data_IF_083430664022
#
_entry.id   IF_083430664022
#
_cell.length_a   1.000
_cell.length_b   1.000
_cell.length_c   1.000
_cell.angle_alpha   90.00
_cell.angle_beta   90.00
_cell.angle_gamma   90.00
#
_symmetry.space_group_name_H-M   'P 1'
#
loop_
_entity.id
_entity.type
_entity.pdbx_description
1 polymer ?
#
# COMPACT_ATOMS: atom_id res chain seq x y z
N UNK A 1 -2.40 -17.51 -25.18
CA UNK A 1 -2.35 -17.86 -24.03
C UNK A 1 -2.28 -16.24 -23.17
N UNK A 2 -2.49 -16.38 -22.06
CA UNK A 2 -2.48 -14.98 -21.29
C UNK A 2 -1.04 -14.70 -21.16
N UNK A 3 -0.90 -13.54 -21.19
CA UNK A 3 0.14 -12.58 -21.68
C UNK A 3 1.00 -12.17 -19.83
N UNK A 4 2.21 -12.52 -19.88
CA UNK A 4 2.85 -12.74 -18.72
C UNK A 4 2.88 -10.88 -17.99
N UNK A 5 2.96 -10.43 -16.87
CA UNK A 5 3.20 -9.00 -16.38
C UNK A 5 4.19 -8.26 -15.86
N UNK A 6 5.26 -7.88 -16.02
CA UNK A 6 6.28 -7.67 -15.21
C UNK A 6 6.24 -6.22 -14.45
N UNK A 7 7.05 -5.88 -13.17
CA UNK A 7 7.34 -4.81 -13.30
C UNK A 7 8.75 -4.29 -13.54
N UNK A 8 8.51 -2.97 -14.08
CA UNK A 8 9.57 -2.60 -14.66
C UNK A 8 10.19 -1.63 -14.28
N UNK A 9 9.22 -0.77 -13.14
CA UNK A 9 9.30 0.71 -12.33
C UNK A 9 8.69 1.05 -11.35
N UNK A 10 9.87 1.53 -10.42
CA UNK A 10 9.20 1.55 -8.68
C UNK A 10 9.53 3.45 -8.50
N UNK A 11 8.32 3.32 -7.30
CA UNK A 11 8.35 4.65 -7.02
C UNK A 11 7.63 4.59 -6.08
N UNK A 12 8.09 5.48 -4.80
CA UNK A 12 7.68 5.78 -3.82
C UNK A 12 7.78 6.85 -2.62
N UNK A 13 6.88 7.78 -2.01
CA UNK A 13 7.12 8.42 -0.99
C UNK A 13 6.46 7.56 0.10
N UNK A 14 7.08 7.55 1.43
CA UNK A 14 7.03 6.80 2.41
C UNK A 14 7.48 7.45 3.84
N UNK A 15 6.84 7.38 5.37
CA UNK A 15 7.21 7.90 6.23
C UNK A 15 8.83 7.44 6.93
N UNK A 16 9.57 6.32 6.02
CA UNK A 16 10.61 5.89 6.16
C UNK A 16 11.54 5.87 4.89
N UNK A 17 11.51 6.48 3.88
CA UNK A 17 12.24 6.53 2.95
C UNK A 17 11.37 7.99 1.37
N UNK A 18 11.97 8.64 1.23
CA UNK A 18 11.43 9.48 0.00
C UNK A 18 11.73 9.00 -1.60
N UNK A 19 12.65 7.84 -1.85
CA UNK A 19 12.23 6.95 -2.51
C UNK A 19 12.51 5.87 -2.40
N UNK A 20 12.87 4.65 -3.29
CA UNK A 20 12.93 3.72 -3.38
C UNK A 20 14.09 2.84 -2.84
N UNK A 21 15.18 4.11 -3.02
CA UNK A 21 16.59 3.78 -2.22
C UNK A 21 16.62 3.77 -0.99
N UNK A 22 15.91 5.12 -1.00
CA UNK A 22 15.89 5.48 0.89
C UNK A 22 14.97 4.54 2.05
N UNK A 23 13.53 4.01 1.11
CA UNK A 23 13.15 3.01 1.44
C UNK A 23 13.76 1.61 1.96
N UNK A 24 14.28 1.37 1.01
CA UNK A 24 14.62 -0.46 1.00
C UNK A 24 16.15 -0.22 2.09
N UNK A 25 16.75 0.93 2.55
CA UNK A 25 18.05 0.82 2.74
C UNK A 25 17.04 1.26 4.87
N UNK A 26 15.84 1.86 4.46
CA UNK A 26 15.34 1.98 6.29
C UNK A 26 14.59 0.66 6.23
N UNK A 27 14.38 -0.10 5.55
CA UNK A 27 13.78 -1.44 5.91
C UNK A 27 15.10 -2.34 6.14
N UNK A 28 16.12 -2.50 5.48
CA UNK A 28 17.00 -3.12 5.90
C UNK A 28 17.72 -2.87 7.47
N UNK A 29 17.90 -2.00 7.67
CA UNK A 29 18.35 -1.25 8.92
C UNK A 29 17.07 -1.19 10.14
N UNK A 30 15.99 -1.61 10.07
CA UNK A 30 14.94 -1.53 10.85
C UNK A 30 14.48 0.28 11.43
N UNK A 31 14.89 0.86 10.16
CA UNK A 31 14.01 2.19 10.61
C UNK A 31 12.64 1.88 10.87
N UNK A 32 11.83 2.91 12.28
CA UNK A 32 10.85 2.65 12.32
C UNK A 32 10.18 4.44 11.72
N UNK A 33 9.72 4.50 11.22
CA UNK A 33 8.61 6.37 10.51
C UNK A 33 8.27 6.69 11.59
N UNK A 34 7.25 5.93 12.69
CA UNK A 34 6.59 6.65 13.51
C UNK A 34 7.33 7.54 14.73
N UNK A 35 6.40 8.61 14.80
CA UNK A 35 6.66 9.69 15.85
C UNK A 35 5.92 10.52 15.81
N UNK A 36 5.75 11.82 16.99
CA UNK A 36 4.82 12.42 17.22
C UNK A 36 4.20 13.31 15.75
N UNK A 37 3.00 13.26 16.01
CA UNK A 37 2.52 14.17 15.23
C UNK A 37 2.37 15.72 14.82
N UNK A 38 3.10 16.15 13.96
CA UNK A 38 3.44 17.35 13.53
C UNK A 38 2.29 18.54 13.10
N UNK A 39 1.80 17.54 11.86
CA UNK A 39 0.77 18.10 10.72
C UNK A 39 -0.20 19.21 11.58
N UNK A 40 -0.37 19.07 12.97
CA UNK A 40 -1.85 19.84 13.55
C UNK A 40 -1.52 19.59 15.10
N UNK A 41 -2.75 20.37 15.79
CA UNK A 41 -2.02 20.33 17.20
C UNK A 41 -2.89 19.18 17.90
N UNK A 42 -2.47 18.42 18.68
CA UNK A 42 -2.60 17.39 19.32
C UNK A 42 -3.04 17.26 20.55
N UNK A 43 -3.34 18.50 21.15
CA UNK A 43 -3.27 18.96 22.69
C UNK A 43 -4.38 18.35 23.11
N UNK A 44 -5.63 18.34 22.38
CA UNK A 44 -6.96 17.34 22.53
C UNK A 44 -7.02 16.42 21.98
N UNK A 45 -6.39 15.73 21.10
CA UNK A 45 -6.67 13.99 21.00
C UNK A 45 -5.98 13.27 21.63
N UNK A 46 -6.37 11.77 22.38
CA UNK A 46 -6.15 10.51 22.62
C UNK A 46 -4.82 10.35 21.98
N UNK A 47 -4.54 10.42 21.03
CA UNK A 47 -3.74 9.32 19.86
C UNK A 47 -2.52 10.84 19.24
N UNK A 48 -1.07 10.64 19.34
CA UNK A 48 -0.35 11.44 19.70
C UNK A 48 0.81 10.83 18.39
N UNK A 49 0.82 9.86 18.26
CA UNK A 49 1.62 9.17 17.12
C UNK A 49 0.99 9.04 15.81
N UNK A 50 1.91 9.05 14.93
CA UNK A 50 1.45 8.95 13.24
C UNK A 50 2.92 8.47 12.65
N UNK A 51 2.68 7.88 11.57
CA UNK A 51 4.14 8.03 10.35
C UNK A 51 3.45 9.30 9.46
N UNK A 52 4.02 9.50 9.78
CA UNK A 52 4.29 11.31 8.87
C UNK A 52 5.77 11.26 7.84
N UNK A 53 5.25 11.44 6.28
CA UNK A 53 6.58 12.16 5.85
C UNK A 53 6.99 13.16 5.91
N UNK A 54 8.51 13.17 6.65
CA UNK A 54 9.50 14.26 6.45
C UNK A 54 10.37 14.54 4.92
N UNK A 55 10.56 15.54 5.20
CA UNK A 55 11.57 16.56 4.45
C UNK A 55 11.80 16.01 2.81
N UNK A 56 10.24 15.85 2.60
CA UNK A 56 10.15 15.86 1.07
C UNK A 56 9.84 17.09 0.59
N UNK A 57 11.44 17.62 -0.59
CA UNK A 57 10.85 18.54 -1.16
C UNK A 57 9.57 18.38 -2.24
N UNK A 58 8.95 19.02 -2.66
CA UNK A 58 8.08 19.14 -3.87
C UNK A 58 8.57 19.54 -4.62
N UNK A 59 9.16 20.72 -4.47
CA UNK A 59 9.75 21.40 -5.56
C UNK A 59 10.72 20.91 -6.26
N UNK A 60 11.05 19.89 -5.61
CA UNK A 60 12.50 18.93 -6.52
C UNK A 60 11.56 18.13 -8.01
N UNK A 61 10.40 18.43 -7.79
CA UNK A 61 9.72 17.22 -8.44
C UNK A 61 8.62 18.14 -9.53
N UNK A 62 8.13 19.16 -9.12
CA UNK A 62 6.64 20.25 -9.81
C UNK A 62 7.26 21.74 -9.15
N UNK A 63 7.43 22.60 -9.72
CA UNK A 63 6.64 23.83 -9.70
C UNK A 63 5.60 24.37 -8.77
N UNK A 64 5.71 25.27 -8.07
CA UNK A 64 4.95 25.67 -6.73
C UNK A 64 3.25 25.87 -7.55
N UNK A 65 3.18 26.27 -9.04
CA UNK A 65 2.28 26.30 -9.87
C UNK A 65 0.90 25.48 -9.55
N UNK A 66 2.14 24.03 -10.19
CA UNK A 66 1.53 23.12 -10.58
C UNK A 66 0.90 22.61 -9.61
N UNK A 67 1.70 22.30 -8.49
CA UNK A 67 0.91 21.85 -6.97
C UNK A 67 0.02 22.72 -6.43
N UNK A 68 -0.27 23.82 -6.66
CA UNK A 68 -1.41 24.66 -5.54
C UNK A 68 -2.94 23.82 -5.42
N UNK A 69 -3.15 23.27 -6.35
CA UNK A 69 -4.64 22.88 -7.40
C UNK A 69 -4.26 21.48 -6.65
N UNK A 70 -3.41 20.81 -5.93
CA UNK A 70 -3.86 19.52 -6.02
C UNK A 70 -3.66 19.11 -3.82
N UNK A 71 -4.31 18.28 -3.88
CA UNK A 71 -5.05 17.70 -2.35
C UNK A 71 -2.84 17.08 -1.65
N UNK A 72 -2.71 16.73 -1.37
CA UNK A 72 -1.64 16.40 -0.26
C UNK A 72 -1.54 15.02 -0.81
N UNK A 73 -2.49 14.33 -0.66
CA UNK A 73 -2.30 12.73 -1.17
C UNK A 73 -2.18 12.72 -3.36
N UNK A 74 -2.40 14.04 -4.02
CA UNK A 74 -2.16 14.22 -5.63
C UNK A 74 -1.19 14.19 -5.49
N UNK A 75 -0.42 15.24 -4.49
CA UNK A 75 1.18 15.47 -4.62
C UNK A 75 2.01 14.54 -4.46
N UNK A 76 1.41 13.51 -3.53
CA UNK A 76 2.56 12.21 -3.50
C UNK A 76 2.09 11.08 -4.36
N UNK A 77 1.00 11.18 -5.17
CA UNK A 77 0.90 10.10 -5.89
C UNK A 77 1.76 10.62 -7.41
N UNK A 78 1.69 12.50 -7.40
CA UNK A 78 2.43 12.53 -9.09
C UNK A 78 3.88 12.47 -8.39
N UNK A 79 4.38 12.15 -7.37
CA UNK A 79 5.78 12.57 -7.22
C UNK A 79 6.12 10.85 -7.14
N UNK A 80 5.64 9.87 -6.62
CA UNK A 80 5.86 8.44 -6.77
C UNK A 80 5.46 7.82 -8.16
N UNK A 81 4.56 8.49 -8.96
CA UNK A 81 4.58 8.24 -10.12
C UNK A 81 5.90 8.64 -11.33
N UNK A 82 6.64 10.14 -11.18
CA UNK A 82 7.65 10.40 -11.24
C UNK A 82 8.81 9.80 -12.07
N UNK A 83 8.99 9.51 -10.14
CA UNK A 83 9.67 8.34 -9.82
C UNK A 83 10.08 6.61 -10.52
N UNK A 84 8.79 6.57 -10.43
CA UNK A 84 8.49 4.83 -11.38
C UNK A 84 8.71 4.93 -12.86
N UNK A 85 8.45 6.69 -13.31
CA UNK A 85 8.33 6.51 -14.79
C UNK A 85 9.83 6.86 -14.99
N UNK A 86 10.61 7.48 -14.65
CA UNK A 86 12.19 7.61 -14.40
C UNK A 86 12.58 6.36 -14.13
N UNK A 87 12.54 5.19 -13.15
CA UNK A 87 13.09 4.18 -12.72
C UNK A 87 12.80 3.18 -14.00
N UNK A 88 11.66 3.48 -14.77
CA UNK A 88 11.54 2.65 -15.95
C UNK A 88 11.80 2.60 -17.13
N UNK A 89 12.63 3.94 -17.00
CA UNK A 89 13.18 4.49 -18.35
C UNK A 89 12.41 4.31 -19.84
N UNK A 90 11.22 4.14 -19.67
CA UNK A 90 9.85 4.40 -20.21
C UNK A 90 10.12 5.90 -21.45
N UNK A 91 10.32 5.83 -22.35
CA UNK A 91 10.62 6.77 -23.41
C UNK A 91 9.57 6.97 -24.45
N UNK A 92 9.34 6.16 -25.33
CA UNK A 92 9.07 5.37 -26.06
C UNK A 92 7.60 4.29 -25.80
N UNK A 93 6.20 4.78 -26.21
CA UNK A 93 5.22 4.08 -25.49
C UNK A 93 3.84 4.23 -26.23
N UNK A 94 3.37 3.34 -26.39
CA UNK A 94 1.75 3.67 -26.99
C UNK A 94 0.99 4.32 -26.02
N UNK A 95 0.42 5.24 -25.99
CA UNK A 95 -0.02 6.46 -25.13
C UNK A 95 -1.90 5.45 -24.64
N UNK A 96 -2.23 5.47 -26.05
CA UNK A 96 -3.80 4.54 -25.96
C UNK A 96 -3.84 2.99 -25.27
N UNK A 97 -2.48 2.82 -24.98
CA UNK A 97 -2.52 1.37 -24.56
C UNK A 97 -1.30 1.44 -23.15
N UNK A 98 -1.59 2.43 -22.63
CA UNK A 98 -0.90 3.29 -21.29
C UNK A 98 -2.16 3.51 -20.40
N UNK A 99 -2.61 2.73 -19.32
CA UNK A 99 -3.23 2.89 -18.52
C UNK A 99 -2.61 3.47 -17.17
N UNK A 100 -3.78 4.14 -16.01
CA UNK A 100 -3.59 4.78 -14.74
C UNK A 100 -4.37 4.38 -14.02
N UNK A 101 -4.40 3.35 -12.76
CA UNK A 101 -5.24 2.99 -11.97
C UNK A 101 -4.53 3.23 -10.62
N UNK A 102 -4.72 4.35 -10.07
CA UNK A 102 -4.40 4.92 -9.04
C UNK A 102 -4.91 4.91 -7.68
N UNK A 103 -5.44 3.90 -6.63
CA UNK A 103 -6.20 3.94 -5.59
C UNK A 103 -6.32 5.18 -4.11
N UNK A 104 -6.90 5.50 -3.37
CA UNK A 104 -6.95 6.40 -2.37
C UNK A 104 -8.36 5.40 -1.24
N UNK A 105 -8.03 5.56 -0.03
CA UNK A 105 -9.11 5.16 0.93
C UNK A 105 -10.05 6.25 0.98
N UNK A 106 -9.54 7.80 1.03
CA UNK A 106 -10.31 9.06 1.71
C UNK A 106 -10.02 9.58 0.75
N UNK A 107 -8.68 9.74 0.20
CA UNK A 107 -9.05 11.10 -0.87
C UNK A 107 -8.66 12.74 -0.21
N UNK A 108 -8.74 13.72 -0.82
CA UNK A 108 -8.72 14.43 -0.41
C UNK A 108 -9.02 15.24 0.86
N UNK A 109 -9.32 14.42 2.01
CA UNK A 109 -9.49 14.71 3.22
C UNK A 109 -9.32 16.36 3.79
N UNK A 110 -7.92 16.32 3.22
CA UNK A 110 -7.52 17.53 4.08
C UNK A 110 -8.35 18.85 3.26
N UNK A 111 -8.24 18.58 1.95
CA UNK A 111 -8.98 19.48 1.55
C UNK A 111 -10.25 19.86 1.85
N UNK A 112 -11.05 18.79 2.18
CA UNK A 112 -12.19 18.96 2.89
C UNK A 112 -12.84 19.65 4.18
N UNK A 113 -11.59 18.89 4.81
CA UNK A 113 -11.77 19.96 6.35
C UNK A 113 -10.88 21.27 6.19
N UNK A 114 -10.43 21.39 5.42
CA UNK A 114 -10.22 22.71 5.16
C UNK A 114 -11.10 24.13 4.70
N UNK A 115 -11.72 23.25 3.39
CA UNK A 115 -12.93 23.79 3.39
C UNK A 115 -14.00 23.99 4.05
N UNK A 116 -14.59 23.15 4.68
CA UNK A 116 -15.53 23.27 5.75
C UNK A 116 -15.06 24.23 6.91
N UNK A 117 -13.62 24.35 7.54
CA UNK A 117 -13.61 25.38 8.40
C UNK A 117 -13.88 26.84 7.43
N UNK A 118 -13.35 27.20 6.75
CA UNK A 118 -13.56 28.34 5.39
C UNK A 118 -15.35 28.97 5.50
N UNK A 119 -15.36 27.55 5.10
CA UNK A 119 -17.62 27.77 5.05
C UNK A 119 -18.27 28.25 5.86
N UNK A 120 -17.65 27.62 7.56
CA UNK A 120 -18.16 28.19 8.72
C UNK A 120 -17.81 29.66 9.32
N UNK A 121 -16.88 29.89 8.93
CA UNK A 121 -15.81 31.34 9.51
C UNK A 121 -16.09 32.08 8.44
N UNK A 122 -15.95 32.17 7.45
CA UNK A 122 -15.96 32.81 6.42
C UNK A 122 -17.08 32.83 4.83
N UNK A 123 -18.08 32.11 5.31
CA UNK A 123 -19.06 31.54 4.15
C UNK A 123 -19.24 31.15 2.89
N UNK A 124 -20.13 30.71 2.40
CA UNK A 124 -19.80 29.87 1.04
C UNK A 124 -19.08 30.78 -0.14
N UNK A 125 -19.37 32.06 -0.39
CA UNK A 125 -18.53 32.67 -1.21
C UNK A 125 -17.00 33.02 -1.12
N UNK A 126 -16.79 31.88 -0.45
CA UNK A 126 -14.88 32.41 0.75
C UNK A 126 -14.76 30.50 0.11
N UNK A 127 -15.61 29.82 0.04
CA UNK A 127 -14.79 28.49 -0.54
C UNK A 127 -14.04 28.37 -2.25
N UNK A 128 -13.58 27.65 -1.81
CA UNK A 128 -12.28 27.50 -3.09
C UNK A 128 -12.79 26.85 -4.05
N UNK A 129 -13.12 27.59 -5.71
CA UNK A 129 -13.48 26.96 -6.77
C UNK A 129 -12.81 25.58 -7.18
N UNK A 130 -11.68 24.92 -6.95
CA UNK A 130 -11.24 24.11 -6.83
C UNK A 130 -11.67 22.75 -5.85
N UNK A 131 -12.57 23.26 -4.85
CA UNK A 131 -13.01 22.45 -3.64
C UNK A 131 -13.38 20.85 -3.84
N UNK A 132 -14.25 20.80 -5.15
CA UNK A 132 -14.63 19.50 -5.60
C UNK A 132 -13.13 18.84 -6.38
N UNK A 133 -12.59 19.32 -7.35
CA UNK A 133 -11.79 18.89 -8.13
C UNK A 133 -10.36 18.13 -6.86
N UNK A 134 -10.15 18.43 -5.80
CA UNK A 134 -9.21 18.65 -5.00
C UNK A 134 -9.67 17.43 -4.01
N UNK A 135 -11.09 17.80 -3.78
CA UNK A 135 -11.17 16.42 -2.68
C UNK A 135 -11.75 14.77 -3.60
N UNK A 136 -11.63 15.41 -4.96
CA UNK A 136 -12.47 13.75 -5.62
C UNK A 136 -11.25 12.91 -5.57
N UNK A 137 -11.71 11.57 -5.21
CA UNK A 137 -10.34 10.10 -4.96
C UNK A 137 -9.76 10.17 -6.44
N UNK A 138 -10.85 9.83 -7.58
CA UNK A 138 -10.12 9.85 -9.06
C UNK A 138 -9.25 10.57 -9.48
N UNK A 139 -8.98 11.96 -9.25
CA UNK A 139 -8.18 13.51 -9.60
C UNK A 139 -6.53 13.03 -9.43
N UNK A 140 -6.20 12.03 -8.43
CA UNK A 140 -5.52 11.43 -8.61
C UNK A 140 -4.63 10.43 -9.89
N UNK A 141 -5.21 9.64 -9.70
CA UNK A 141 -5.27 9.10 -11.47
C UNK A 141 -5.79 10.05 -12.75
N UNK A 142 -6.17 11.04 -12.77
CA UNK A 142 -6.67 11.45 -13.65
C UNK A 142 -5.43 12.40 -13.97
N UNK A 143 -4.57 13.39 -12.74
CA UNK A 143 -3.41 13.96 -12.90
C UNK A 143 -2.61 13.61 -12.92
N UNK A 144 -2.43 12.03 -12.87
CA UNK A 144 -1.43 11.60 -13.33
C UNK A 144 -1.44 10.98 -14.78
N UNK A 145 -2.58 10.77 -15.28
CA UNK A 145 -2.85 10.20 -16.72
C UNK A 145 -2.60 11.54 -17.58
N UNK A 146 -2.69 13.00 -17.13
CA UNK A 146 -2.64 14.00 -17.65
C UNK A 146 -0.94 14.38 -17.72
N UNK A 147 -0.22 14.22 -16.72
CA UNK A 147 1.72 14.29 -17.06
C UNK A 147 1.68 12.95 -17.06
N UNK A 148 1.52 12.11 -17.89
CA UNK A 148 2.33 11.33 -18.74
C UNK A 148 1.47 11.17 -20.03
N UNK A 149 0.42 12.14 -20.56
CA UNK A 149 -0.15 12.26 -21.52
C UNK A 149 -0.80 10.33 -22.33
N UNK A 150 -1.34 9.98 -20.82
CA UNK A 150 -1.51 8.21 -20.78
C UNK A 150 -3.39 8.43 -21.25
N UNK A 151 -3.77 7.92 -22.20
CA UNK A 151 -4.68 8.33 -22.60
C UNK A 151 -5.60 6.71 -22.69
N UNK A 152 -5.37 5.43 -22.02
CA UNK A 152 -5.99 4.34 -22.19
C UNK A 152 -7.25 4.25 -20.90
N UNK A 153 -7.13 3.04 -20.36
CA UNK A 153 -7.82 3.03 -19.03
C UNK A 153 -7.30 4.14 -18.13
N UNK A 154 -8.06 4.67 -17.67
CA UNK A 154 -8.19 5.42 -16.09
C UNK A 154 -8.84 5.23 -15.57
N UNK A 155 -8.64 5.41 -14.42
CA UNK A 155 -9.87 4.66 -13.15
C UNK A 155 -9.56 5.04 -11.55
N UNK A 156 -9.53 4.94 -10.88
CA UNK A 156 -9.40 4.83 -9.08
C UNK A 156 -10.06 3.38 -8.13
N UNK A 157 -9.16 2.97 -7.77
CA UNK A 157 -10.33 2.00 -6.45
C UNK A 157 -10.82 2.54 -5.52
N UNK A 158 -11.47 1.99 -5.11
CA UNK A 158 -11.56 2.49 -3.27
C UNK A 158 -12.32 1.10 -2.44
N UNK A 159 -11.49 0.49 -1.68
CA UNK A 159 -11.68 -0.66 -1.42
C UNK A 159 -11.34 -0.60 0.22
N UNK A 160 -11.01 0.79 0.85
CA UNK A 160 -10.21 1.05 2.04
C UNK A 160 -8.54 0.62 1.98
N UNK A 161 -8.50 0.24 2.81
CA UNK A 161 -6.99 -0.06 2.78
C UNK A 161 -6.79 -1.70 2.16
N UNK A 162 -7.66 -2.30 1.48
CA UNK A 162 -6.77 -3.44 0.07
C UNK A 162 -7.07 -2.64 -0.94
N UNK A 163 -7.41 -1.11 -1.18
CA UNK A 163 -7.39 -0.51 -2.24
C UNK A 163 -6.34 -0.39 -3.47
N UNK A 164 -5.16 -0.13 -2.92
CA UNK A 164 -4.20 -0.08 -3.93
C UNK A 164 -3.55 -1.57 -4.16
N UNK A 165 -3.85 -2.82 -3.44
CA UNK A 165 -3.58 -4.23 -4.04
C UNK A 165 -4.37 -4.40 -5.12
N UNK A 166 -6.11 -4.14 -4.87
CA UNK A 166 -6.65 -4.13 -5.44
C UNK A 166 -6.42 -3.16 -7.70
N UNK A 167 -5.83 -1.99 -6.67
CA UNK A 167 -5.45 -1.43 -7.98
C UNK A 167 -4.25 -1.53 -8.86
N UNK A 168 -3.32 -2.87 -8.71
CA UNK A 168 -2.59 -3.46 -9.00
C UNK A 168 -2.80 -4.76 -9.22
N UNK A 169 -3.90 -5.39 -8.95
CA UNK A 169 -4.07 -6.81 -9.57
C UNK A 169 -5.08 -6.53 -10.89
N UNK A 170 -6.07 -5.32 -10.75
CA UNK A 170 -6.93 -4.79 -12.00
C UNK A 170 -5.97 -4.27 -12.83
N UNK A 171 -4.57 -3.35 -12.61
CA UNK A 171 -3.89 -3.32 -13.65
C UNK A 171 -3.10 -4.85 -14.41
N UNK A 172 -2.85 -5.51 -13.33
CA UNK A 172 -2.28 -6.72 -13.94
C UNK A 172 -3.20 -7.48 -14.87
N UNK A 173 -4.32 -7.91 -14.79
CA UNK A 173 -5.48 -8.33 -15.08
C UNK A 173 -5.95 -7.20 -16.74
N UNK A 174 -5.79 -6.39 -16.77
CA UNK A 174 -5.64 -5.19 -18.21
C UNK A 174 -4.73 -5.82 -19.21
N UNK A 175 -3.55 -5.98 -18.45
CA UNK A 175 -2.22 -6.47 -19.27
C UNK A 175 -2.00 -7.89 -19.56
N UNK A 176 -2.93 -9.10 -18.54
CA UNK A 176 -2.25 -10.29 -18.54
C UNK A 176 -3.58 -10.22 -20.32
N UNK A 177 -4.70 -9.83 -19.97
CA UNK A 177 -5.99 -10.15 -21.12
C UNK A 177 -6.01 -8.85 -21.90
N UNK A 178 -4.67 -8.66 -22.50
CA UNK A 178 -4.55 -7.73 -23.30
C UNK A 178 -5.44 -6.70 -23.70
N UNK A 179 -5.89 -5.94 -23.01
CA UNK A 179 -6.43 -4.25 -23.09
C UNK A 179 -5.46 -3.30 -22.97
N UNK A 180 -4.09 -3.76 -22.24
CA UNK A 180 -3.30 -2.24 -22.33
C UNK A 180 -2.02 -3.46 -22.16
N UNK A 181 -0.61 -2.48 -22.42
CA UNK A 181 0.74 -2.59 -22.66
C UNK A 181 1.50 -2.59 -21.56
N UNK A 182 1.08 -1.26 -20.85
CA UNK A 182 1.72 -0.91 -19.95
C UNK A 182 0.51 0.01 -18.77
N UNK A 183 0.70 -0.34 -17.46
CA UNK A 183 -0.39 0.52 -16.64
C UNK A 183 0.45 0.93 -15.45
N UNK A 184 0.16 1.89 -14.91
CA UNK A 184 0.80 2.38 -14.09
C UNK A 184 -0.22 2.36 -12.70
N UNK A 185 0.14 1.84 -11.78
CA UNK A 185 -0.52 1.16 -10.64
C UNK A 185 -0.25 1.12 -9.44
N UNK A 186 -1.06 1.80 -8.35
CA UNK A 186 -0.80 2.06 -7.02
C UNK A 186 -1.78 2.32 -5.98
N UNK A 187 -1.53 3.66 -5.36
CA UNK A 187 -2.14 4.12 -4.75
C UNK A 187 -1.65 5.21 -3.34
N UNK A 188 -2.06 6.32 -3.43
CA UNK A 188 -1.71 7.50 -2.37
C UNK A 188 -2.61 7.84 -1.66
N UNK A 189 -2.69 8.08 0.04
CA UNK A 189 -3.09 8.26 1.22
C UNK A 189 -2.42 9.57 1.75
N UNK A 190 -3.10 10.30 1.93
CA UNK A 190 -2.94 11.61 2.84
C UNK A 190 -3.62 12.09 4.02
N UNK A 191 -4.21 11.14 4.65
CA UNK A 191 -5.24 11.12 5.73
C UNK A 191 -4.99 11.60 7.17
N UNK A 192 -3.79 11.87 7.62
CA UNK A 192 -3.21 12.16 8.78
C UNK A 192 -3.44 13.83 9.31
N UNK A 193 -5.27 14.53 10.04
CA UNK A 193 -5.55 15.12 9.76
C UNK A 193 -6.29 15.01 11.11
N UNK A 194 -6.47 16.08 11.89
CA UNK A 194 -7.22 16.44 12.85
C UNK A 194 -8.47 15.37 12.77
N UNK A 195 -9.14 15.98 12.18
CA UNK A 195 -10.72 15.14 11.91
C UNK A 195 -10.62 13.55 11.21
N UNK A 196 -9.58 13.14 10.59
CA UNK A 196 -9.35 11.78 10.37
C UNK A 196 -9.18 10.80 11.42
N UNK A 197 -8.16 11.49 12.20
CA UNK A 197 -7.39 10.89 13.29
C UNK A 197 -8.49 11.00 14.74
N UNK A 198 -9.58 11.86 14.73
CA UNK A 198 -10.22 11.96 15.56
C UNK A 198 -11.59 10.73 15.25
N UNK A 199 -11.86 10.36 13.86
CA UNK A 199 -12.64 9.54 13.17
C UNK A 199 -12.42 8.24 13.28
N UNK A 200 -10.99 7.87 13.35
CA UNK A 200 -10.42 6.29 13.58
C UNK A 200 -10.22 6.48 15.41
N UNK A 201 -9.85 7.58 15.86
CA UNK A 201 -9.53 6.98 17.30
C UNK A 201 -11.37 6.85 18.11
N UNK A 202 -12.66 7.85 17.47
CA UNK A 202 -14.04 7.54 18.37
C UNK A 202 -13.95 5.77 17.99
N UNK A 203 -13.53 4.85 16.76
CA UNK A 203 -14.15 3.95 16.39
C UNK A 203 -13.13 2.93 17.47
N UNK A 204 -12.02 3.05 18.32
CA UNK A 204 -11.03 2.71 18.98
C UNK A 204 -10.39 1.68 18.03
N UNK A 205 -9.88 2.16 16.87
CA UNK A 205 -8.89 1.50 15.86
C UNK A 205 -7.47 1.82 16.14
N UNK A 206 -7.51 3.02 16.73
CA UNK A 206 -5.93 3.62 16.57
C UNK A 206 -5.02 3.27 17.96
N UNK A 207 -3.73 3.09 17.95
CA UNK A 207 -2.79 2.90 18.99
C UNK A 207 -2.94 4.33 19.91
N UNK A 208 -3.18 3.91 21.03
CA UNK A 208 -3.18 5.36 22.27
C UNK A 208 -1.75 5.19 22.92
N UNK A 209 -0.86 4.30 22.14
CA UNK A 209 0.37 4.63 22.98
C UNK A 209 1.29 5.57 22.41
N UNK A 210 2.35 6.06 23.84
CA UNK A 210 2.86 7.13 23.63
C UNK A 210 4.67 6.96 23.10
N UNK A 211 5.18 5.81 23.44
CA UNK A 211 6.09 5.25 23.44
C UNK A 211 5.82 4.60 21.88
N UNK A 212 6.77 5.62 20.94
CA UNK A 212 6.91 4.94 19.37
C UNK A 212 7.59 4.29 18.79
N UNK A 213 8.08 3.15 19.93
CA UNK A 213 8.64 1.70 19.76
C UNK A 213 7.98 0.75 19.58
N UNK A 214 6.73 1.37 20.47
CA UNK A 214 5.57 0.21 20.69
C UNK A 214 4.13 0.59 20.30
N UNK A 215 4.15 1.86 19.23
CA UNK A 215 2.92 2.03 19.10
C UNK A 215 2.27 1.13 17.96
N UNK A 216 2.98 0.32 16.87
CA UNK A 216 3.09 -0.54 15.68
C UNK A 216 3.40 -1.53 15.94
N UNK A 217 2.82 -3.08 16.71
CA UNK A 217 4.01 -4.09 16.76
C UNK A 217 2.68 -5.33 16.60
N UNK A 218 2.54 -5.65 15.45
CA UNK A 218 2.06 -6.29 14.59
C UNK A 218 2.35 -7.78 15.24
N UNK A 219 1.05 -8.56 15.54
CA UNK A 219 1.70 -9.82 15.77
C UNK A 219 1.80 -10.37 17.64
N UNK A 220 1.77 -8.94 18.27
CA UNK A 220 2.84 -8.44 19.45
C UNK A 220 1.44 -8.95 20.50
N UNK A 221 1.59 -9.37 21.75
CA UNK A 221 0.39 -9.75 23.11
C UNK A 221 -0.11 -8.20 23.17
N UNK A 222 1.14 -7.45 22.99
CA UNK A 222 0.44 -5.99 24.09
C UNK A 222 -0.07 -5.29 22.82
N UNK A 223 -0.22 -5.62 21.34
CA UNK A 223 -1.12 -5.40 20.23
C UNK A 223 -2.35 -4.08 20.90
N UNK A 224 -2.48 -2.94 20.41
CA UNK A 224 -3.67 -2.46 20.49
C UNK A 224 -4.61 -1.43 20.02
N UNK A 225 -4.02 -1.29 18.80
CA UNK A 225 -4.55 -0.33 17.62
C UNK A 225 -3.64 -0.55 16.63
N UNK A 226 -3.69 0.23 15.31
CA UNK A 226 -2.38 0.80 14.37
C UNK A 226 -2.34 2.04 14.63
N UNK A 227 -1.52 2.63 14.01
CA UNK A 227 -0.63 3.41 13.43
C UNK A 227 -1.19 4.71 12.40
N UNK A 228 -1.29 5.57 12.13
CA UNK A 228 -1.79 6.22 11.08
C UNK A 228 -0.51 6.48 10.54
N UNK A 229 -0.60 5.99 8.95
CA UNK A 229 0.99 6.25 7.85
C UNK A 229 -0.08 7.60 6.73
N UNK A 230 1.17 7.96 6.14
CA UNK A 230 0.63 8.57 5.04
C UNK A 230 1.82 8.71 3.67
N UNK A 231 1.23 8.64 2.77
CA UNK A 231 2.67 8.29 1.52
C UNK A 231 1.60 7.70 -0.41
N UNK A 232 2.58 7.30 -0.56
CA UNK A 232 2.12 6.72 -1.89
C UNK A 232 3.26 5.86 -2.79
N UNK A 233 3.32 4.82 -3.48
CA UNK A 233 3.38 3.75 -4.39
C UNK A 233 3.10 3.74 -5.32
N UNK A 234 3.69 3.40 -6.32
CA UNK A 234 3.33 3.35 -7.56
C UNK A 234 4.00 2.38 -8.38
N UNK A 235 3.83 1.72 -9.11
CA UNK A 235 4.53 0.22 -9.63
C UNK A 235 4.24 0.76 -11.33
N UNK A 236 5.13 0.43 -12.46
CA UNK A 236 4.80 0.46 -13.69
C UNK A 236 5.12 -1.01 -14.07
N UNK A 237 3.73 -1.47 -14.21
CA UNK A 237 3.13 -2.81 -14.60
C UNK A 237 3.58 -2.91 -16.08
N UNK A 238 3.80 -3.63 -17.17
CA UNK A 238 4.23 -3.90 -18.30
C UNK A 238 3.60 -5.49 -18.55
N UNK A 239 3.81 -5.50 -19.69
CA UNK A 239 3.43 -6.51 -20.77
C UNK A 239 5.01 -6.90 -21.28
N UNK A 240 5.30 -8.69 -20.91
CA UNK A 240 6.46 -9.00 -20.74
C UNK A 240 7.42 -9.12 -22.11
N UNK A 241 6.83 -9.19 -23.03
CA UNK A 241 7.70 -8.96 -24.48
C UNK A 241 7.75 -7.86 -24.89
N UNK A 242 6.72 -6.69 -24.45
CA UNK A 242 6.92 -5.18 -24.84
C UNK A 242 8.37 -4.77 -23.60
N UNK A 243 8.50 -5.31 -22.52
CA UNK A 243 9.43 -4.80 -21.66
C UNK A 243 10.64 -5.27 -22.18
N UNK A 244 11.02 -6.36 -22.60
CA UNK A 244 12.25 -7.46 -23.56
C UNK A 244 12.57 -6.57 -24.57
N UNK A 245 11.72 -6.34 -25.30
CA UNK A 245 12.16 -5.67 -26.85
C UNK A 245 12.64 -4.49 -26.45
N UNK A 246 12.57 -3.96 -25.25
CA UNK A 246 13.28 -2.38 -24.83
C UNK A 246 14.09 -2.56 -24.33
N UNK A 247 14.42 -4.18 -24.07
CA UNK A 247 15.63 -4.26 -22.55
C UNK A 247 15.44 -3.67 -21.43
N UNK A 248 14.69 -3.63 -21.10
CA UNK A 248 13.49 -2.99 -19.87
C UNK A 248 14.14 -3.53 -18.51
N UNK A 249 14.95 -3.10 -17.31
CA UNK A 249 14.90 -3.52 -16.11
C UNK A 249 13.75 -4.15 -15.41
N UNK A 250 13.65 -5.74 -15.01
CA UNK A 250 12.77 -6.18 -14.69
C UNK A 250 13.03 -6.17 -12.99
N UNK A 251 11.31 -6.24 -12.23
CA UNK A 251 11.97 -6.05 -10.43
C UNK A 251 11.13 -7.45 -10.45
N UNK A 252 10.48 -7.93 -10.62
CA UNK A 252 9.74 -9.10 -10.62
C UNK A 252 8.64 -9.33 -11.36
N UNK A 253 7.52 -10.49 -11.52
CA UNK A 253 6.65 -10.55 -12.18
C UNK A 253 5.31 -10.68 -11.35
N UNK A 254 4.36 -9.88 -12.05
CA UNK A 254 3.20 -10.26 -11.06
C UNK A 254 2.62 -11.50 -11.75
N UNK A 255 2.05 -12.52 -10.72
CA UNK A 255 2.05 -13.92 -11.48
C UNK A 255 0.42 -14.20 -10.67
N UNK A 256 -0.29 -13.83 -9.83
CA UNK A 256 -1.34 -13.65 -9.15
C UNK A 256 -2.33 -12.73 -8.54
N UNK A 257 -3.40 -12.14 -8.77
CA UNK A 257 -4.34 -11.77 -8.26
C UNK A 257 -5.31 -12.83 -7.59
N UNK A 258 -5.78 -12.34 -5.94
CA UNK A 258 -7.13 -13.17 -5.50
C UNK A 258 -7.66 -11.58 -4.94
N UNK A 259 -9.25 -11.71 -5.18
CA UNK A 259 -9.85 -11.12 -4.06
C UNK A 259 -11.42 -11.78 -3.77
N UNK A 260 -12.14 -11.24 -2.23
CA UNK A 260 -12.84 -11.48 -1.49
C UNK A 260 -13.68 -10.65 -0.88
N UNK A 261 -14.90 -10.54 -0.47
CA UNK A 261 -15.63 -10.06 0.07
C UNK A 261 -16.31 -11.14 1.54
N UNK A 262 -16.00 -10.78 2.63
CA UNK A 262 -16.41 -10.92 3.76
C UNK A 262 -17.96 -10.83 3.90
N UNK A 263 -18.77 -9.76 3.78
CA UNK A 263 -19.68 -9.90 3.38
C UNK A 263 -20.51 -10.20 4.93
N UNK A 264 -19.73 -9.81 5.85
CA UNK A 264 -19.98 -9.67 7.45
C UNK A 264 -20.85 -8.56 7.96
N UNK A 265 -19.48 -8.23 8.00
CA UNK A 265 -19.97 -6.47 8.72
C UNK A 265 -18.65 -5.32 8.46
N UNK A 266 -19.49 -3.98 8.64
CA UNK A 266 -18.33 -2.73 7.57
C UNK A 266 -16.83 -2.51 8.68
N UNK A 267 -16.63 -2.69 9.71
CA UNK A 267 -15.52 -2.85 9.72
C UNK A 267 -14.71 -4.32 10.38
N UNK A 268 -15.16 -5.49 11.17
CA UNK A 268 -14.86 -6.40 11.59
C UNK A 268 -14.47 -7.60 10.62
N UNK A 269 -13.74 -7.98 10.97
CA UNK A 269 -13.12 -9.20 9.75
C UNK A 269 -13.97 -10.47 9.92
N UNK A 270 -13.54 -11.44 9.55
CA UNK A 270 -14.62 -12.70 9.50
C UNK A 270 -13.44 -13.32 10.91
N UNK A 271 -13.71 -13.80 11.69
CA UNK A 271 -13.36 -14.32 12.93
C UNK A 271 -12.82 -15.34 12.74
N UNK A 272 -13.12 -16.35 11.49
CA UNK A 272 -12.83 -17.33 11.33
C UNK A 272 -11.67 -17.59 10.40
N UNK A 273 -11.44 -16.09 9.60
CA UNK A 273 -10.37 -15.85 8.67
C UNK A 273 -10.85 -16.36 7.14
N UNK A 274 -11.79 -16.91 7.15
CA UNK A 274 -12.02 -18.15 5.64
C UNK A 274 -12.38 -16.88 4.67
N UNK A 275 -13.04 -15.46 4.74
CA UNK A 275 -12.50 -14.43 3.55
C UNK A 275 -11.32 -14.38 2.95
N UNK A 276 -10.15 -13.81 4.38
CA UNK A 276 -9.26 -13.36 3.40
C UNK A 276 -8.26 -14.87 3.03
N UNK A 277 -8.64 -15.69 3.71
CA UNK A 277 -8.01 -17.07 3.40
C UNK A 277 -8.08 -17.36 1.48
N UNK A 278 -9.70 -16.87 1.11
CA UNK A 278 -9.90 -16.94 -0.17
C UNK A 278 -9.48 -16.14 -1.09
N UNK A 279 -9.37 -14.88 -0.51
CA UNK A 279 -8.58 -14.12 -1.52
C UNK A 279 -6.93 -14.63 -1.55
N UNK A 280 -6.68 -15.38 -0.82
CA UNK A 280 -4.96 -15.98 -0.74
C UNK A 280 -5.29 -17.39 -1.75
N UNK A 281 -6.20 -18.02 -1.48
CA UNK A 281 -6.49 -19.41 -2.34
C UNK A 281 -6.63 -19.17 -3.95
N UNK A 282 -7.25 -18.03 -3.71
CA UNK A 282 -7.66 -17.57 -5.09
C UNK A 282 -6.53 -16.46 -5.86
N UNK A 283 -5.57 -16.17 -5.79
CA UNK A 283 -4.24 -15.54 -5.96
C UNK A 283 -3.85 -16.56 -5.95
N UNK A 284 -3.81 -18.12 -5.21
CA UNK A 284 -2.26 -19.22 -5.29
C UNK A 284 -2.80 -19.83 -6.95
N UNK A 285 -4.28 -20.19 -7.11
CA UNK A 285 -5.29 -20.66 -8.14
C UNK A 285 -5.06 -19.68 -9.40
N UNK A 286 -4.63 -18.48 -9.51
CA UNK A 286 -4.48 -17.73 -10.53
C UNK A 286 -3.14 -17.61 -10.96
N UNK A 287 -1.95 -17.70 -10.05
CA UNK A 287 -0.57 -18.02 -10.24
C UNK A 287 -0.16 -19.13 -10.73
N UNK A 288 -1.24 -20.34 -10.82
CA UNK A 288 -1.17 -21.72 -11.20
C UNK A 288 -0.28 -22.00 -10.16
N UNK A 289 0.22 -21.79 -9.10
CA UNK A 289 1.20 -22.97 -8.28
C UNK A 289 0.36 -23.27 -6.68
N UNK A 290 1.02 -24.09 -5.88
CA UNK A 290 0.53 -24.63 -4.90
C UNK A 290 1.27 -23.57 -3.47
N UNK A 291 0.50 -23.24 -2.41
CA UNK A 291 0.64 -22.73 -1.29
C UNK A 291 2.33 -22.59 -0.29
N UNK A 292 2.53 -24.16 -0.65
CA UNK A 292 3.76 -24.56 -0.47
C UNK A 292 5.17 -23.80 -1.12
N UNK A 293 4.61 -23.30 -2.35
CA UNK A 293 5.58 -22.20 -3.04
C UNK A 293 5.82 -21.03 -2.83
N UNK A 294 4.83 -20.73 -1.88
CA UNK A 294 5.28 -19.08 -1.63
C UNK A 294 6.52 -19.28 -0.23
N UNK A 295 7.32 -18.83 0.10
CA UNK A 295 8.42 -18.54 0.68
C UNK A 295 8.01 -17.25 1.74
N UNK A 296 7.30 -16.18 1.18
CA UNK A 296 7.16 -15.01 1.94
C UNK A 296 5.91 -14.45 1.77
N UNK A 297 5.15 -13.98 2.85
CA UNK A 297 4.23 -13.01 2.86
C UNK A 297 4.40 -11.78 3.98
N UNK A 298 4.35 -11.20 3.42
CA UNK A 298 4.15 -9.02 3.84
C UNK A 298 2.53 -9.37 3.99
N UNK A 299 2.29 -9.39 5.32
CA UNK A 299 1.10 -9.35 5.77
C UNK A 299 0.30 -8.16 5.93
N UNK A 300 -0.96 -8.34 6.17
CA UNK A 300 -2.03 -7.28 6.60
C UNK A 300 -1.39 -6.27 8.10
N UNK A 301 -1.50 -7.21 8.69
CA UNK A 301 -0.41 -7.01 9.97
C UNK A 301 -1.01 -5.72 10.54
N UNK A 302 -1.80 -4.83 10.88
CA UNK A 302 -2.18 -4.02 11.19
C UNK A 302 -1.70 -3.38 12.68
N UNK A 303 -1.23 -4.56 13.58
CA UNK A 303 -1.26 -3.97 15.22
C UNK A 303 -2.58 -4.14 15.59
N UNK A 304 -3.86 -4.50 15.23
CA UNK A 304 -5.38 -4.75 15.78
C UNK A 304 -5.38 -5.90 16.19
N UNK A 305 -5.65 -6.20 17.41
CA UNK A 305 -6.03 -7.73 18.10
C UNK A 305 -6.99 -8.30 17.08
N UNK A 306 -7.84 -7.81 16.97
CA UNK A 306 -9.25 -8.88 15.36
C UNK A 306 -8.22 -8.79 14.31
N UNK A 307 -7.82 -8.19 13.62
CA UNK A 307 -6.84 -7.99 12.66
C UNK A 307 -6.01 -9.44 12.10
N UNK A 308 -5.19 -9.07 13.36
CA UNK A 308 -3.90 -9.99 13.31
C UNK A 308 -4.06 -11.13 13.62
N UNK A 309 -5.28 -11.86 14.46
CA UNK A 309 -6.03 -12.77 14.79
C UNK A 309 -6.35 -13.31 13.59
N UNK A 310 -7.26 -12.98 12.76
CA UNK A 310 -8.19 -13.36 11.89
C UNK A 310 -7.38 -13.55 10.66
N UNK A 311 -6.28 -12.63 10.28
CA UNK A 311 -5.36 -12.67 9.17
C UNK A 311 -4.23 -13.92 9.53
N UNK A 312 -3.89 -14.41 10.76
CA UNK A 312 -3.19 -15.74 11.48
C UNK A 312 -4.18 -17.10 10.92
N UNK A 313 -5.49 -16.78 10.96
CA UNK A 313 -6.59 -17.82 10.93
C UNK A 313 -7.05 -18.01 9.07
N UNK A 314 -6.76 -16.57 8.82
CA UNK A 314 -6.67 -16.64 7.19
C UNK A 314 -5.29 -17.19 6.53
N UNK A 315 -4.09 -17.07 6.78
CA UNK A 315 -3.13 -17.94 6.70
C UNK A 315 -2.67 -19.31 6.77
N UNK A 316 -3.80 -19.74 7.89
CA UNK A 316 -3.65 -21.32 8.30
C UNK A 316 -5.20 -22.11 7.38
N UNK A 317 -5.81 -21.27 7.07
CA UNK A 317 -6.71 -21.87 6.38
C UNK A 317 -6.15 -21.91 4.58
N UNK A 318 -5.70 -21.06 4.34
CA UNK A 318 -4.88 -20.99 2.52
C UNK A 318 -3.52 -21.82 2.93
N UNK A 319 -2.87 -22.07 3.75
CA UNK A 319 -1.84 -22.87 3.96
C UNK A 319 -1.92 -23.98 4.09
N UNK A 320 -2.86 -24.44 4.99
CA UNK A 320 -3.05 -25.77 5.85
C UNK A 320 -2.16 -26.35 6.56
N UNK A 321 -1.43 -27.32 6.43
CA UNK A 321 -0.12 -27.50 7.54
C UNK A 321 0.71 -27.06 6.99
N UNK A 322 1.08 -26.32 5.72
CA UNK A 322 2.43 -25.78 5.53
C UNK A 322 2.56 -24.16 6.22
N UNK A 323 1.37 -23.91 6.65
CA UNK A 323 1.69 -22.54 7.54
C UNK A 323 2.66 -22.02 8.26
N UNK A 324 3.55 -23.01 8.94
CA UNK A 324 4.60 -22.82 9.94
C UNK A 324 5.79 -22.99 8.89
N UNK A 325 5.62 -23.11 7.14
CA UNK A 325 6.97 -23.47 6.57
C UNK A 325 7.29 -21.58 5.83
N UNK A 326 5.97 -20.83 5.87
CA UNK A 326 6.21 -19.80 5.27
C UNK A 326 6.36 -18.54 6.17
N UNK A 327 7.41 -17.66 5.72
CA UNK A 327 7.95 -16.59 6.25
C UNK A 327 7.02 -15.39 6.72
N UNK A 328 6.14 -14.82 7.76
CA UNK A 328 5.73 -13.63 7.97
C UNK A 328 6.14 -12.69 8.40
N UNK A 329 5.74 -11.22 7.79
CA UNK A 329 6.11 -9.94 8.70
C UNK A 329 5.04 -9.06 7.95
N UNK A 330 5.09 -8.37 8.81
CA UNK A 330 4.28 -6.82 9.12
C UNK A 330 5.08 -5.28 8.71
N UNK A 331 5.47 -5.12 7.48
CA UNK A 331 6.11 -3.84 7.14
C UNK A 331 5.08 -2.45 7.88
N UNK A 332 4.21 -2.63 8.24
CA UNK A 332 3.71 -1.15 9.13
C UNK A 332 4.25 -1.05 10.16
N UNK A 333 5.02 -2.01 11.08
CA UNK A 333 6.00 -1.83 12.06
C UNK A 333 6.57 -1.00 11.78
N UNK A 334 7.07 -0.51 10.87
CA UNK A 334 7.71 0.58 9.87
C UNK A 334 6.96 1.72 9.82
N UNK A 335 6.16 1.43 8.70
CA UNK A 335 5.85 2.45 8.02
C UNK A 335 4.27 3.61 8.40
N UNK A 336 3.87 2.36 9.70
CA UNK A 336 2.46 2.53 9.84
C UNK A 336 1.54 2.24 8.75
N UNK A 337 0.50 2.43 9.12
CA UNK A 337 -0.62 1.83 8.17
C UNK A 337 -1.18 3.32 7.03
N UNK A 338 -0.77 2.93 6.48
CA UNK A 338 -1.17 3.83 4.74
C UNK A 338 -2.33 3.86 4.71
N UNK A 339 -3.52 3.07 5.13
CA UNK A 339 -4.73 2.81 4.80
C UNK A 339 -4.26 2.70 3.23
N UNK A 340 -5.36 3.55 2.37
CA UNK A 340 -5.88 3.06 0.95
C UNK A 340 -4.08 3.25 0.27
N UNK A 341 -3.16 3.47 0.40
CA UNK A 341 -1.47 3.30 0.09
C UNK A 341 -0.94 2.03 0.19
N UNK A 342 -1.16 1.72 1.58
CA UNK A 342 -0.67 0.37 2.01
C UNK A 342 -0.58 -0.42 1.50
N UNK A 343 -0.97 -1.04 0.54
CA UNK A 343 -0.68 -2.07 -0.49
C UNK A 343 0.51 -1.96 -1.48
N UNK A 344 0.33 -0.85 -1.95
CA UNK A 344 1.33 -0.17 -2.90
C UNK A 344 2.76 -0.26 -2.57
N UNK A 345 2.81 0.24 -1.50
CA UNK A 345 3.91 0.11 -0.20
C UNK A 345 4.69 -1.06 -0.09
N UNK A 346 3.53 -1.87 0.74
CA UNK A 346 3.89 -3.35 0.49
C UNK A 346 4.09 -4.02 -0.65
N UNK A 347 3.50 -3.92 -1.63
CA UNK A 347 3.84 -4.56 -3.20
C UNK A 347 4.89 -4.13 -3.21
N UNK A 348 5.66 -2.98 -3.67
CA UNK A 348 6.80 -2.36 -4.01
C UNK A 348 7.95 -2.75 -2.81
N UNK A 349 7.82 -3.30 -1.55
CA UNK A 349 8.82 -3.52 -0.70
C UNK A 349 8.92 -5.04 -0.76
N UNK A 350 7.63 -5.59 -1.03
CA UNK A 350 8.08 -7.63 -1.25
C UNK A 350 8.62 -7.49 -3.20
N UNK A 351 8.29 -7.04 -3.23
CA UNK A 351 9.13 -6.69 -4.92
C UNK A 351 10.73 -6.65 -4.61
N UNK A 352 11.43 -5.76 -3.63
CA UNK A 352 12.12 -5.28 -3.59
C UNK A 352 12.99 -6.52 -2.61
N UNK A 353 12.13 -6.68 -1.81
CA UNK A 353 12.28 -8.46 -1.16
C UNK A 353 12.98 -9.73 -1.64
N UNK A 354 12.39 -9.75 -2.81
CA UNK A 354 12.45 -10.88 -4.04
C UNK A 354 13.56 -10.17 -4.74
N UNK A 355 13.83 -9.10 -4.82
CA UNK A 355 15.01 -8.62 -5.62
C UNK A 355 16.34 -9.01 -4.94
N UNK A 356 16.59 -8.44 -3.39
CA UNK A 356 17.41 -8.77 -2.49
C UNK A 356 17.71 -9.73 -2.41
N UNK A 357 16.91 -10.99 -2.01
CA UNK A 357 16.86 -12.14 -1.28
C UNK A 357 17.03 -11.50 0.10
N UNK A 358 16.29 -10.74 0.67
CA UNK A 358 16.12 -10.41 1.88
C UNK A 358 14.86 -10.36 2.63
N UNK A 359 14.41 -10.86 3.43
CA UNK A 359 12.91 -10.61 3.80
C UNK A 359 12.43 -10.14 5.01
N UNK A 360 11.67 -8.93 5.17
CA UNK A 360 11.79 -7.77 6.01
C UNK A 360 11.37 -8.41 7.23
N UNK A 361 11.70 -7.54 8.02
CA UNK A 361 10.89 -7.85 9.71
C UNK A 361 9.97 -7.17 10.10
N UNK A 362 9.24 -7.39 11.13
CA UNK A 362 8.28 -7.03 11.78
C UNK A 362 9.52 -6.63 13.27
N UNK A 363 9.19 -5.28 13.15
CA UNK A 363 9.84 -4.56 13.95
C UNK A 363 9.25 -4.27 15.39
N UNK A 364 10.09 -4.19 16.27
CA UNK A 364 9.81 -3.86 17.91
C UNK A 364 8.72 -4.75 18.54
N UNK A 365 8.63 -6.12 17.93
CA UNK A 365 7.94 -7.34 18.71
C UNK A 365 8.61 -8.02 19.48
N UNK A 366 8.19 -7.83 21.12
CA UNK A 366 8.51 -8.57 22.10
C UNK A 366 8.18 -10.15 22.42
N UNK A 367 6.57 -10.07 22.28
CA UNK A 367 6.27 -11.25 22.84
C UNK A 367 5.29 -11.60 21.39
N UNK A 368 4.94 -12.75 20.65
CA UNK A 368 4.43 -13.23 19.75
C UNK A 368 3.06 -13.46 20.60
N UNK A 369 2.01 -13.45 20.25
CA UNK A 369 0.98 -13.50 20.71
C UNK A 369 0.37 -15.27 20.46
N UNK A 370 -0.17 -15.74 21.27
CA UNK A 370 -0.41 -17.08 21.05
C UNK A 370 -1.49 -17.48 20.14
N UNK A 371 -2.55 -16.56 19.99
CA UNK A 371 -3.09 -16.66 18.87
C UNK A 371 -2.72 -16.15 17.50
N UNK A 372 -1.36 -15.86 17.68
CA UNK A 372 -0.62 -15.55 16.34
C UNK A 372 0.48 -16.30 15.80
N UNK A 373 0.45 -17.46 16.51
CA UNK A 373 1.48 -18.40 16.13
C UNK A 373 2.04 -18.85 14.67
N UNK A 374 2.13 -17.78 14.27
CA UNK A 374 2.79 -17.78 13.03
C UNK A 374 4.37 -17.98 12.75
N UNK A 375 4.69 -18.46 11.21
CA UNK A 375 6.36 -17.94 11.43
C UNK A 375 7.01 -16.71 11.38
N UNK A 376 7.13 -16.30 12.35
CA UNK A 376 7.39 -14.27 12.07
C UNK A 376 8.40 -14.00 12.23
N UNK A 377 8.94 -13.21 11.15
CA UNK A 377 10.39 -12.68 11.15
C UNK A 377 10.04 -11.91 12.24
N UNK A 378 11.10 -11.84 13.26
CA UNK A 378 10.96 -10.32 14.07
C UNK A 378 12.80 -9.79 14.73
N UNK A 379 11.88 -8.39 14.55
CA UNK A 379 12.49 -7.45 14.60
C UNK A 379 14.06 -7.41 13.82
N UNK A 380 14.49 -8.43 13.12
CA UNK A 380 15.69 -8.14 12.68
C UNK A 380 15.39 -9.04 11.04
N UNK A 381 15.38 -8.39 9.77
CA UNK A 381 15.18 -9.40 8.66
C UNK A 381 16.33 -10.53 8.43
N UNK A 382 16.31 -11.21 7.20
CA UNK A 382 17.07 -12.36 7.24
C UNK A 382 17.04 -12.22 5.28
N UNK A 383 18.29 -12.58 5.35
CA UNK A 383 19.06 -13.36 3.71
C UNK A 383 18.33 -14.68 3.84
N UNK A 384 17.21 -14.40 2.42
CA UNK A 384 16.54 -15.70 2.34
C UNK A 384 15.90 -15.89 0.29
N UNK A 385 16.86 -16.47 -0.68
CA UNK A 385 16.63 -16.75 -1.55
C UNK A 385 15.28 -17.56 -1.84
N UNK A 386 13.71 -16.55 -2.15
CA UNK A 386 12.89 -16.83 -2.34
C UNK A 386 12.30 -16.75 -3.74
N UNK A 387 11.26 -17.66 -4.44
CA UNK A 387 10.93 -17.70 -5.41
C UNK A 387 9.29 -17.03 -5.43
N UNK A 388 8.60 -17.13 -5.18
CA UNK A 388 7.11 -16.38 -4.76
C UNK A 388 7.09 -16.19 -3.45
N UNK A 389 6.63 -14.59 -3.45
CA UNK A 389 5.96 -13.93 -2.35
C UNK A 389 4.37 -13.57 -2.19
N UNK A 390 4.07 -13.59 -1.43
CA UNK A 390 2.25 -12.83 -1.46
C UNK A 390 1.89 -11.79 -0.51
N UNK A 391 1.74 -10.51 -1.16
CA UNK A 391 1.37 -9.30 0.06
C UNK A 391 -0.19 -9.29 0.03
N UNK A 392 -0.79 -9.24 1.16
CA UNK A 392 -2.13 -9.10 1.68
C UNK A 392 -2.60 -7.98 2.26
N UNK A 393 -3.88 -7.36 1.21
CA UNK A 393 -4.52 -6.27 2.07
C UNK A 393 -6.11 -6.66 2.60
N UNK A 394 -6.25 -6.40 3.85
CA UNK A 394 -7.45 -6.45 4.16
C UNK A 394 -8.34 -4.79 4.99
N UNK A 395 -9.04 -4.47 4.02
CA UNK A 395 -9.69 -3.29 4.46
C UNK A 395 -11.24 -3.75 5.17
N UNK A 396 -11.88 -2.30 5.48
CA UNK A 396 -13.07 -2.03 5.84
C UNK A 396 -14.02 -2.53 4.93
N UNK A 397 -15.55 -3.14 5.22
CA UNK A 397 -16.37 -3.47 4.17
C UNK A 397 -16.15 -4.72 3.98
N UNK A 398 -14.79 -5.54 4.52
CA UNK A 398 -14.92 -6.87 4.26
C UNK A 398 -13.60 -7.34 2.78
N UNK A 399 -12.95 -5.98 2.59
CA UNK A 399 -12.02 -6.29 1.22
C UNK A 399 -11.02 -6.91 1.69
N UNK A 400 -10.95 -8.06 0.79
CA UNK A 400 -9.83 -8.73 1.00
C UNK A 400 -9.08 -8.95 -0.03
N UNK A 401 -7.60 -8.75 -0.96
CA UNK A 401 -7.21 -9.02 -1.76
C UNK A 401 -5.76 -9.71 -1.19
N UNK A 402 -5.21 -10.24 -2.52
CA UNK A 402 -4.02 -10.78 -2.13
C UNK A 402 -3.02 -10.72 -3.72
N UNK A 403 -1.79 -10.36 -3.67
CA UNK A 403 -0.99 -10.57 -4.68
C UNK A 403 0.15 -11.38 -5.03
N UNK A 404 0.10 -11.90 -6.18
CA UNK A 404 1.65 -13.22 -6.51
C UNK A 404 2.67 -12.54 -6.48
N UNK A 405 3.96 -12.30 -6.09
CA UNK A 405 4.88 -11.53 -6.57
C UNK A 405 6.07 -12.94 -7.07
N UNK A 406 6.52 -13.28 -8.27
CA UNK A 406 7.62 -13.85 -8.53
C UNK A 406 8.61 -13.24 -8.90
N UNK A 407 9.83 -13.64 -8.35
CA UNK A 407 11.39 -13.59 -8.57
C UNK A 407 11.95 -13.37 -9.64
N UNK A 408 12.21 -12.50 -10.50
CA UNK A 408 12.80 -12.55 -11.61
C UNK A 408 14.05 -12.94 -11.91
N UNK A 409 14.22 -13.71 -12.59
CA UNK A 409 15.78 -14.58 -13.11
C UNK A 409 15.94 -13.99 -14.34
N UNK A 410 17.56 -13.65 -14.87
CA UNK A 410 17.66 -13.29 -15.84
C UNK A 410 17.96 -14.41 -16.91
#
# INVERSE_FOLDING_TARGET
MKRRVVISGLGVVSPIGNDKEELWNSIENGKCGIDEITLFDTSEHKVKLAAEIKDLDFEKYYNKRDLKFNDRFVKFARIATKQAFEDSNLQDFDRDRTGVILASGIGGIETISNCENVLNEKGPSRVSPYFIPMALINIAAGTVAIDLDARGYCSSVVTACAAATNAIGEGFLKIRDGYLDIVVAGGSEASITSLAVAGFASMRALSESTDKNRASIPFDKERNGFVMGEGSAVLVLEELEHALKRNAKIYAEVVGYGNSCDANHITAPLSDGSGAGKAMLNAISDAGIEAKDIGYINAHGTSTPLNDKSETLAIKYAFGENFKDVLVSSTKSATGHLLGASGAVEALITTLALKNSYIPATLNLNEIDEECDLNIVKNKGLEKNIKYAMSNSLGFGGHNASIILKKWED
#
